data_IF_404554423842
#
_entry.id   IF_404554423842
#
_cell.length_a   1.000
_cell.length_b   1.000
_cell.length_c   1.000
_cell.angle_alpha   90.00
_cell.angle_beta   90.00
_cell.angle_gamma   90.00
#
_symmetry.space_group_name_H-M   'P 1'
#
loop_
_entity.id
_entity.type
_entity.pdbx_description
1 polymer ?
#
# COMPACT_ATOMS: atom_id res chain seq x y z
N UNK A 1 3.69 0.69 26.12
CA UNK A 1 3.99 -0.41 25.29
C UNK A 1 3.28 -1.17 24.61
N UNK A 2 4.12 -2.13 23.83
CA UNK A 2 2.75 -3.34 23.25
C UNK A 2 3.19 -4.57 24.04
N UNK A 3 2.27 -5.10 23.89
CA UNK A 3 2.00 -6.40 25.04
C UNK A 3 1.58 -7.41 24.12
N UNK A 4 1.99 -8.45 24.18
CA UNK A 4 1.75 -9.63 22.91
C UNK A 4 0.64 -10.48 23.39
N UNK A 5 -0.44 -10.55 22.69
CA UNK A 5 -1.82 -11.31 23.57
C UNK A 5 -1.85 -12.53 22.77
N UNK A 6 -1.44 -12.73 21.41
CA UNK A 6 -1.76 -14.49 20.51
C UNK A 6 -0.07 -14.45 20.11
N UNK A 7 -0.28 -15.73 19.67
CA UNK A 7 0.71 -16.13 19.01
C UNK A 7 0.12 -17.10 17.96
N UNK A 8 0.22 -16.86 17.02
CA UNK A 8 -0.57 -17.77 15.59
C UNK A 8 0.70 -18.82 15.16
N UNK A 9 1.38 -19.98 15.27
CA UNK A 9 2.16 -20.95 14.55
C UNK A 9 1.18 -21.92 14.21
N UNK A 10 1.63 -21.70 12.74
CA UNK A 10 1.46 -22.68 11.49
C UNK A 10 1.78 -22.77 10.36
N UNK A 11 2.91 -21.53 10.15
CA UNK A 11 3.53 -21.52 8.36
C UNK A 11 4.57 -21.64 8.75
N UNK A 12 5.00 -22.63 7.70
CA UNK A 12 6.31 -23.29 8.01
C UNK A 12 7.38 -22.69 7.25
N UNK A 13 7.65 -21.40 7.17
CA UNK A 13 8.45 -20.52 5.92
C UNK A 13 8.02 -19.36 6.29
N UNK A 14 8.59 -17.87 6.36
CA UNK A 14 8.50 -16.28 6.27
C UNK A 14 7.07 -16.09 5.94
N UNK A 15 5.89 -15.54 7.14
CA UNK A 15 5.04 -15.06 6.35
C UNK A 15 5.06 -13.99 5.89
N UNK A 16 4.65 -13.81 4.47
CA UNK A 16 4.73 -12.20 3.92
C UNK A 16 3.60 -11.59 3.34
N UNK A 17 2.19 -12.14 3.56
CA UNK A 17 1.37 -11.49 3.86
C UNK A 17 0.42 -11.51 4.83
N UNK A 18 -0.32 -10.14 5.48
CA UNK A 18 -1.64 -10.36 6.75
C UNK A 18 -2.41 -9.62 6.30
N UNK A 19 -3.80 -10.07 6.67
CA UNK A 19 -4.99 -9.02 6.35
C UNK A 19 -5.87 -9.83 7.36
N UNK A 20 -6.94 -8.44 7.84
CA UNK A 20 -7.99 -8.63 8.80
C UNK A 20 -8.93 -8.04 8.51
N UNK A 21 -9.84 -9.02 8.14
CA UNK A 21 -11.27 -8.51 7.65
C UNK A 21 -11.95 -8.54 8.85
N UNK A 22 -12.60 -7.40 9.13
CA UNK A 22 -12.73 -6.46 10.64
C UNK A 22 -14.16 -7.00 11.14
N UNK A 23 -14.95 -7.11 9.95
CA UNK A 23 -16.49 -7.44 10.41
C UNK A 23 -16.73 -8.63 10.47
N UNK A 24 -16.26 -10.04 9.86
CA UNK A 24 -16.48 -11.62 10.14
C UNK A 24 -14.99 -11.88 11.21
N UNK A 25 -14.31 -10.77 11.90
CA UNK A 25 -12.93 -11.13 12.68
C UNK A 25 -12.36 -12.32 12.28
N UNK A 26 -12.12 -12.17 11.22
CA UNK A 26 -10.67 -13.04 10.43
C UNK A 26 -9.44 -12.59 10.21
N UNK A 27 -8.69 -13.50 9.96
CA UNK A 27 -7.05 -13.15 10.06
C UNK A 27 -6.52 -13.67 8.89
N UNK A 28 -6.16 -13.46 7.42
CA UNK A 28 -5.94 -14.53 6.45
C UNK A 28 -4.56 -13.86 6.47
N UNK A 29 -3.42 -15.36 6.56
CA UNK A 29 -1.87 -14.78 6.31
C UNK A 29 -1.51 -16.01 4.94
N UNK A 30 -0.38 -15.60 4.73
CA UNK A 30 0.05 -16.06 3.54
C UNK A 30 1.83 -16.55 3.45
N UNK A 31 2.51 -16.85 2.90
CA UNK A 31 3.92 -17.37 3.13
C UNK A 31 4.55 -18.27 2.30
N UNK A 32 6.02 -18.15 2.30
CA UNK A 32 6.91 -18.57 1.81
C UNK A 32 7.45 -19.83 1.38
N UNK A 33 5.96 -20.61 2.30
CA UNK A 33 6.05 -21.99 2.24
C UNK A 33 4.84 -22.26 1.42
N UNK A 34 3.99 -21.78 1.22
CA UNK A 34 3.34 -21.68 -0.07
C UNK A 34 1.51 -21.77 0.19
N UNK A 35 1.41 -21.62 1.56
CA UNK A 35 0.09 -22.12 2.04
C UNK A 35 -0.47 -20.64 1.99
N UNK A 36 -1.87 -20.59 2.39
CA UNK A 36 -2.46 -19.43 3.48
C UNK A 36 -3.37 -20.17 4.20
N UNK A 37 -3.36 -19.35 4.98
CA UNK A 37 -4.06 -19.86 6.49
C UNK A 37 -5.39 -18.86 6.65
N UNK A 38 -6.42 -19.01 6.69
CA UNK A 38 -7.61 -18.13 7.64
C UNK A 38 -8.11 -18.85 9.07
N UNK A 39 -8.07 -17.37 9.81
CA UNK A 39 -7.63 -17.33 11.64
C UNK A 39 -9.28 -17.20 11.87
N UNK A 40 -9.37 -18.14 12.72
CA UNK A 40 -10.72 -17.87 13.42
C UNK A 40 -10.89 -18.19 14.83
N UNK A 41 -11.10 -17.05 15.20
CA UNK A 41 -10.95 -16.62 17.01
C UNK A 41 -12.23 -17.86 17.13
N UNK A 42 -11.60 -19.01 17.94
CA UNK A 42 -12.72 -19.23 18.48
C UNK A 42 -12.01 -20.06 20.27
N UNK A 43 -13.16 -19.98 21.58
CA UNK A 43 -12.60 -20.14 22.73
C UNK A 43 -11.49 -19.25 23.05
N UNK A 44 -11.58 -17.90 22.44
CA UNK A 44 -10.28 -17.25 23.48
C UNK A 44 -8.70 -17.68 21.93
N UNK A 45 -9.22 -18.30 21.34
CA UNK A 45 -7.98 -18.74 20.65
C UNK A 45 -8.01 -18.89 19.42
N UNK A 46 -7.48 -18.43 18.13
CA UNK A 46 -6.67 -18.26 16.55
C UNK A 46 -6.48 -19.87 16.26
N UNK A 47 -7.46 -19.94 15.74
CA UNK A 47 -7.25 -21.80 14.81
C UNK A 47 -7.34 -21.43 13.41
N UNK A 48 -6.23 -21.88 13.15
CA UNK A 48 -5.97 -22.21 11.31
C UNK A 48 -6.81 -22.92 10.66
N UNK A 49 -7.27 -22.82 9.43
CA UNK A 49 -7.83 -23.43 8.34
C UNK A 49 -7.10 -23.56 7.36
N UNK A 50 -6.62 -24.23 6.83
CA UNK A 50 -5.84 -24.11 5.46
C UNK A 50 -6.15 -23.99 4.10
N UNK A 51 -5.61 -22.92 3.36
CA UNK A 51 -6.45 -22.98 1.93
C UNK A 51 -5.22 -23.22 0.77
N UNK A 52 -5.75 -24.27 0.41
CA UNK A 52 -4.91 -24.61 -0.98
C UNK A 52 -4.82 -23.69 -2.24
N UNK A 53 -4.11 -23.17 -2.28
CA UNK A 53 -3.62 -22.02 -3.32
C UNK A 53 -3.48 -22.33 -4.39
N UNK A 54 -2.72 -24.22 -4.39
CA UNK A 54 -1.98 -24.25 -6.10
C UNK A 54 -1.52 -23.58 -6.45
N UNK A 55 -0.64 -22.84 -5.63
CA UNK A 55 0.86 -22.38 -6.38
C UNK A 55 2.36 -23.20 -6.40
N UNK A 56 3.11 -22.83 -6.90
CA UNK A 56 4.25 -23.74 -6.62
C UNK A 56 5.64 -22.94 -6.66
N UNK A 57 5.14 -21.54 -6.17
CA UNK A 57 6.26 -21.39 -5.09
C UNK A 57 5.82 -19.77 -4.56
N UNK A 58 6.34 -19.01 -3.53
CA UNK A 58 6.26 -18.43 -2.16
C UNK A 58 4.65 -17.43 -2.69
N UNK A 59 4.26 -17.51 -1.82
CA UNK A 59 3.17 -16.53 -1.60
C UNK A 59 3.72 -14.74 -1.40
N UNK A 60 3.27 -14.18 -2.05
CA UNK A 60 3.76 -12.66 -0.91
C UNK A 60 3.30 -11.87 -0.92
N UNK A 61 2.06 -11.88 -1.04
CA UNK A 61 0.78 -10.71 -0.64
C UNK A 61 -0.83 -11.32 -0.72
N UNK A 62 -1.44 -10.61 0.37
CA UNK A 62 -2.70 -11.26 0.71
C UNK A 62 -3.87 -9.55 1.02
N UNK A 63 -4.69 -9.74 0.36
CA UNK A 63 -6.09 -8.71 0.66
C UNK A 63 -7.59 -9.32 0.78
N UNK A 64 -7.88 -9.37 1.87
CA UNK A 64 -9.55 -9.57 1.92
C UNK A 64 -10.16 -8.45 0.92
N UNK A 65 -11.20 -9.23 0.38
CA UNK A 65 -12.26 -8.22 -0.52
C UNK A 65 -12.56 -7.49 0.56
N UNK A 66 -13.57 -5.58 0.23
CA UNK A 66 -14.08 -5.27 0.99
C UNK A 66 -15.54 -5.78 1.58
N UNK A 67 -16.03 -7.05 1.19
CA UNK A 67 -16.93 -7.60 1.50
C UNK A 67 -16.75 -9.33 2.44
N UNK A 68 -15.54 -9.59 2.46
CA UNK A 68 -15.03 -10.20 3.27
C UNK A 68 -15.28 -11.60 3.03
N UNK A 69 -15.78 -11.80 1.55
CA UNK A 69 -16.49 -12.92 1.28
C UNK A 69 -15.37 -14.00 0.69
N UNK A 70 -14.51 -12.85 0.26
CA UNK A 70 -13.20 -13.70 -0.46
C UNK A 70 -11.76 -12.95 -0.30
N UNK A 71 -10.74 -13.63 -0.72
CA UNK A 71 -9.57 -12.81 -0.13
C UNK A 71 -8.60 -13.22 -1.75
N UNK A 72 -7.42 -12.25 -2.31
CA UNK A 72 -6.55 -12.31 -3.09
C UNK A 72 -5.43 -12.93 -2.86
N UNK A 73 -4.45 -13.49 -2.89
CA UNK A 73 -3.27 -14.13 -3.17
C UNK A 73 -2.06 -13.99 -4.13
N UNK A 74 -1.22 -12.60 -4.25
CA UNK A 74 -0.21 -12.44 -4.92
C UNK A 74 1.08 -13.64 -4.89
N UNK A 75 1.81 -14.13 -5.84
CA UNK A 75 2.61 -15.46 -5.75
C UNK A 75 3.99 -15.18 -6.71
N UNK A 76 4.87 -15.57 -6.53
CA UNK A 76 6.40 -16.09 -7.07
C UNK A 76 5.57 -16.70 -8.55
N UNK A 77 4.60 -17.27 -8.28
CA UNK A 77 3.91 -18.26 -9.42
C UNK A 77 3.51 -17.41 -10.49
N UNK A 78 3.90 -16.43 -10.79
CA UNK A 78 3.09 -15.39 -11.81
C UNK A 78 1.20 -15.30 -11.89
N UNK A 79 1.04 -15.70 -10.75
CA UNK A 79 -0.75 -15.49 -11.09
C UNK A 79 -1.05 -15.44 -9.65
N UNK A 80 -2.61 -14.74 -9.48
CA UNK A 80 -3.18 -14.47 -8.31
C UNK A 80 -3.92 -15.55 -8.49
N UNK A 81 -4.09 -15.73 -7.06
CA UNK A 81 -4.98 -17.15 -6.10
C UNK A 81 -6.52 -16.07 -5.75
N UNK A 82 -7.57 -16.05 -6.62
CA UNK A 82 -8.79 -15.51 -5.59
C UNK A 82 -9.42 -17.17 -4.93
N UNK A 83 -9.57 -16.59 -4.06
CA UNK A 83 -9.83 -17.75 -2.88
C UNK A 83 -11.45 -17.11 -1.55
N UNK A 84 -12.52 -18.26 -1.96
CA UNK A 84 -13.88 -18.05 -1.63
C UNK A 84 -14.37 -19.30 -0.79
N UNK A 85 -15.23 -19.11 0.25
CA UNK A 85 -15.74 -20.15 0.66
C UNK A 85 -16.49 -20.76 0.31
N UNK A 86 -16.56 -21.91 -0.23
CA UNK A 86 -18.02 -23.34 -0.30
C UNK A 86 -18.60 -23.63 0.81
N UNK A 87 -20.40 -22.74 1.35
CA UNK A 87 -20.51 -23.40 2.46
C UNK A 87 -21.17 -24.98 1.93
N UNK A 88 -21.27 -24.96 0.84
CA UNK A 88 -21.71 -26.59 0.87
C UNK A 88 -20.88 -27.85 0.84
N UNK A 89 -19.92 -27.07 0.79
CA UNK A 89 -18.11 -28.78 1.05
C UNK A 89 -17.58 -28.27 2.40
N UNK A 90 -18.04 -27.02 3.39
CA UNK A 90 -17.19 -26.13 4.02
C UNK A 90 -15.90 -26.36 3.86
N UNK A 91 -15.59 -26.01 2.69
CA UNK A 91 -13.67 -25.42 2.33
C UNK A 91 -13.84 -24.47 1.33
N UNK A 92 -12.23 -24.00 1.44
CA UNK A 92 -11.56 -22.87 0.48
C UNK A 92 -11.63 -23.23 -0.57
N UNK A 93 -12.01 -23.03 -1.82
CA UNK A 93 -11.79 -22.59 -2.93
C UNK A 93 -11.36 -21.94 -3.45
N UNK A 94 -10.52 -21.97 -4.50
CA UNK A 94 -9.18 -20.88 -5.25
C UNK A 94 -9.57 -20.93 -6.66
N UNK A 95 -9.67 -19.74 -7.01
CA UNK A 95 -9.74 -19.84 -8.95
C UNK A 95 -8.62 -18.84 -9.39
N UNK A 96 -7.95 -19.10 -10.25
CA UNK A 96 -6.30 -18.44 -10.45
C UNK A 96 -6.60 -17.41 -11.80
N UNK A 97 -6.60 -15.93 -11.83
CA UNK A 97 -5.58 -15.19 -13.01
C UNK A 97 -4.51 -15.49 -13.10
N UNK A 98 -4.15 -15.67 -14.22
CA UNK A 98 -3.14 -15.92 -14.73
C UNK A 98 -2.20 -15.51 -16.08
N UNK A 99 -3.15 -15.06 -16.97
CA UNK A 99 -2.64 -14.32 -18.08
C UNK A 99 -2.88 -12.41 -18.07
N UNK A 100 -2.25 -11.65 -18.26
CA UNK A 100 -0.99 -11.63 -18.91
C UNK A 100 0.17 -11.75 -17.55
N UNK A 101 0.12 -12.27 -16.65
CA UNK A 101 1.17 -12.04 -15.70
C UNK A 101 2.24 -12.66 -16.06
N UNK A 102 3.32 -11.96 -15.76
CA UNK A 102 4.51 -12.71 -16.41
C UNK A 102 5.43 -12.77 -15.95
N UNK A 103 5.36 -11.81 -14.09
CA UNK A 103 6.69 -12.37 -13.32
C UNK A 103 5.88 -12.24 -11.42
N UNK A 104 6.24 -11.79 -10.24
CA UNK A 104 5.75 -12.16 -9.57
C UNK A 104 5.03 -10.92 -8.89
N UNK A 105 3.35 -10.91 -8.25
CA UNK A 105 2.98 -10.57 -7.93
C UNK A 105 3.78 -9.70 -6.44
N UNK A 106 3.72 -8.36 -6.13
CA UNK A 106 4.03 -7.50 -5.50
C UNK A 106 3.30 -6.91 -4.37
N UNK A 107 2.16 -6.26 -5.21
CA UNK A 107 0.88 -5.66 -4.24
C UNK A 107 -0.49 -6.14 -4.86
N UNK A 108 -1.14 -6.12 -4.07
CA UNK A 108 -2.52 -6.01 -4.28
C UNK A 108 -3.62 -4.93 -3.98
N UNK A 109 -4.76 -4.47 -4.71
CA UNK A 109 -6.04 -3.88 -3.64
C UNK A 109 -6.44 -3.80 -4.16
N UNK A 110 -7.91 -4.01 -3.80
CA UNK A 110 -9.28 -4.11 -3.72
C UNK A 110 -10.18 -2.61 -4.32
N UNK A 111 -10.72 -2.84 -5.54
CA UNK A 111 -11.55 -1.73 -5.52
C UNK A 111 -12.92 -2.06 -4.59
N UNK A 112 -13.77 -0.61 -4.18
CA UNK A 112 -14.43 -0.47 -3.47
C UNK A 112 -16.09 -1.29 -4.07
N UNK A 113 -15.85 -1.78 -5.17
CA UNK A 113 -17.02 -2.60 -5.59
C UNK A 113 -16.77 -4.06 -5.28
N UNK A 114 -15.74 -4.74 -4.51
CA UNK A 114 -15.51 -6.09 -4.02
C UNK A 114 -14.90 -6.69 -5.32
N UNK A 115 -15.03 -6.31 -6.73
CA UNK A 115 -14.90 -7.05 -7.60
C UNK A 115 -13.54 -6.97 -8.73
N UNK A 116 -13.67 -5.54 -8.73
CA UNK A 116 -12.29 -5.14 -9.16
C UNK A 116 -10.96 -5.39 -8.10
N UNK A 117 -9.66 -5.78 -8.93
CA UNK A 117 -8.57 -5.66 -8.09
C UNK A 117 -7.09 -5.12 -8.61
N UNK A 118 -6.51 -4.27 -8.41
CA UNK A 118 -5.63 -4.05 -8.49
C UNK A 118 -4.22 -4.62 -8.48
N UNK A 119 -3.22 -5.01 -9.22
CA UNK A 119 -2.01 -5.66 -9.30
C UNK A 119 -0.95 -5.15 -9.44
N UNK A 120 -0.19 -4.96 -8.79
CA UNK A 120 1.77 -4.21 -9.03
C UNK A 120 2.33 -5.57 -9.08
N UNK A 121 3.31 -5.72 -10.36
CA UNK A 121 4.09 -6.98 -10.39
C UNK A 121 5.86 -6.38 -10.74
N UNK A 122 6.54 -7.77 -10.86
CA UNK A 122 7.52 -7.76 -11.21
C UNK A 122 7.98 -7.72 -12.62
N UNK A 123 6.61 -7.60 -13.36
CA UNK A 123 7.01 -7.22 -14.96
C UNK A 123 6.75 -5.85 -15.37
N UNK A 124 6.62 -4.88 -14.76
CA UNK A 124 6.90 -3.97 -14.69
C UNK A 124 5.37 -2.98 -14.99
N UNK A 125 4.48 -4.06 -14.74
CA UNK A 125 3.13 -3.54 -15.21
C UNK A 125 2.21 -3.27 -13.38
N UNK A 126 1.41 -2.29 -13.91
CA UNK A 126 0.45 -2.48 -13.14
C UNK A 126 -0.82 -3.01 -13.27
N UNK A 127 -1.93 -3.55 -12.62
CA UNK A 127 -2.94 -3.95 -13.88
C UNK A 127 -4.32 -3.85 -13.18
N UNK A 128 -5.38 -3.75 -13.61
CA UNK A 128 -6.27 -4.20 -13.17
C UNK A 128 -7.43 -5.03 -13.35
N UNK A 129 -7.53 -5.82 -13.07
CA UNK A 129 -8.14 -7.39 -13.19
C UNK A 129 -9.46 -7.99 -12.49
N UNK A 130 -11.01 -8.19 -13.34
CA UNK A 130 -12.04 -8.84 -12.64
C UNK A 130 -11.71 -9.96 -11.89
N UNK A 131 -11.75 -9.69 -10.43
CA UNK A 131 -11.81 -11.04 -9.82
C UNK A 131 -13.84 -11.24 -9.16
N UNK A 132 -14.38 -10.98 -10.27
CA UNK A 132 -15.87 -11.43 -10.26
C UNK A 132 -15.89 -13.45 -9.71
N UNK A 133 -16.51 -13.30 -8.58
CA UNK A 133 -16.98 -14.55 -8.71
C UNK A 133 -18.62 -14.82 -8.32
N UNK A 134 -19.17 -15.10 -9.58
CA UNK A 134 -20.44 -15.90 -9.39
C UNK A 134 -20.93 -16.18 -8.35
N UNK A 135 -20.36 -17.09 -7.71
CA UNK A 135 -20.95 -18.23 -6.88
C UNK A 135 -21.38 -17.51 -5.10
N UNK A 136 -20.92 -16.44 -5.61
CA UNK A 136 -20.44 -15.85 -3.97
C UNK A 136 -20.98 -14.30 -3.91
N UNK A 137 -20.99 -13.54 -5.25
CA UNK A 137 -21.40 -12.42 -5.66
C UNK A 137 -22.65 -12.13 -6.65
N UNK A 138 -23.14 -10.91 -6.44
CA UNK A 138 -23.74 -10.82 -8.01
C UNK A 138 -23.21 -10.50 -8.91
N UNK A 139 -24.02 -10.02 -10.26
CA UNK A 139 -23.59 -9.98 -11.37
C UNK A 139 -23.25 -8.64 -11.02
N UNK A 140 -21.90 -7.64 -11.77
CA UNK A 140 -21.20 -6.51 -11.16
C UNK A 140 -21.93 -5.64 -12.66
N UNK A 141 -22.54 -4.47 -12.14
CA UNK A 141 -22.51 -3.24 -12.82
C UNK A 141 -21.49 -2.75 -13.81
N UNK A 142 -21.71 -1.77 -14.44
CA UNK A 142 -20.16 -0.77 -14.79
C UNK A 142 -19.37 -0.12 -14.13
N UNK A 143 -18.47 0.05 -14.51
CA UNK A 143 -17.48 1.10 -13.78
C UNK A 143 -16.94 1.79 -14.59
N UNK A 144 -15.76 2.79 -14.78
CA UNK A 144 -15.15 3.69 -15.25
C UNK A 144 -13.97 2.98 -16.09
N UNK A 145 -13.92 1.62 -15.26
CA UNK A 145 -12.74 0.87 -15.75
C UNK A 145 -13.04 -0.21 -17.03
N UNK A 146 -14.56 -0.53 -16.55
CA UNK A 146 -15.37 -1.27 -17.86
C UNK A 146 -16.46 -1.74 -17.69
N UNK A 147 -16.91 -2.46 -19.04
CA UNK A 147 -18.53 -2.85 -18.38
C UNK A 147 -18.69 -4.24 -18.42
N UNK A 148 -17.46 -4.93 -19.04
CA UNK A 148 -17.92 -6.47 -18.49
C UNK A 148 -16.89 -7.00 -17.88
N UNK A 149 -17.05 -7.66 -16.59
CA UNK A 149 -16.16 -8.06 -15.80
C UNK A 149 -15.75 -9.72 -15.71
N UNK A 150 -16.10 -10.68 -16.75
CA UNK A 150 -16.03 -11.86 -16.63
C UNK A 150 -14.43 -12.49 -15.65
N UNK A 151 -14.56 -13.70 -15.09
CA UNK A 151 -13.75 -13.66 -13.76
C UNK A 151 -12.62 -13.69 -14.96
N UNK A 152 -11.11 -12.91 -14.38
CA UNK A 152 -9.88 -12.55 -15.06
C UNK A 152 -9.88 -11.81 -16.12
N UNK A 153 -10.84 -11.10 -16.78
CA UNK A 153 -10.57 -9.84 -17.76
C UNK A 153 -9.56 -8.60 -17.30
N UNK A 154 -8.84 -8.72 -17.69
CA UNK A 154 -7.89 -7.28 -17.97
C UNK A 154 -8.65 -5.93 -18.17
N UNK A 155 -8.85 -5.06 -17.54
CA UNK A 155 -9.59 -3.57 -17.33
C UNK A 155 -8.48 -2.88 -18.09
N UNK A 156 -7.31 -2.47 -16.92
CA UNK A 156 -6.27 -2.04 -17.42
C UNK A 156 -4.68 -2.30 -16.79
N UNK A 157 -3.80 -1.99 -18.00
CA UNK A 157 -2.76 -2.33 -17.65
C UNK A 157 -1.47 -1.30 -18.44
N UNK A 158 -1.08 -1.15 -17.79
CA UNK A 158 0.27 0.42 -17.74
C UNK A 158 0.69 0.17 -18.70
N UNK A 159 1.24 1.30 -19.79
CA UNK A 159 1.48 0.80 -21.38
C UNK A 159 1.12 -0.37 -21.86
N UNK A 160 -0.12 -0.41 -21.85
CA UNK A 160 -1.04 -1.33 -22.79
C UNK A 160 -1.52 -0.39 -23.83
N UNK A 161 -2.46 -0.68 -24.78
CA UNK A 161 -3.09 0.13 -26.10
C UNK A 161 -4.15 0.73 -25.74
N UNK A 162 -4.54 0.48 -24.19
CA UNK A 162 -6.14 1.43 -23.84
C UNK A 162 -5.88 2.42 -22.80
N UNK A 163 -4.52 2.75 -22.82
CA UNK A 163 -4.04 3.56 -21.86
C UNK A 163 -3.36 5.12 -22.39
N UNK A 164 -3.55 5.65 -21.85
CA UNK A 164 -3.16 7.34 -22.87
C UNK A 164 -2.08 7.42 -21.85
N UNK A 165 -1.03 7.48 -22.05
CA UNK A 165 -0.35 8.54 -21.29
C UNK A 165 -0.15 9.78 -21.89
N UNK A 166 0.26 10.58 -20.54
CA UNK A 166 0.64 12.19 -20.55
C UNK A 166 1.79 12.17 -19.16
N UNK A 167 2.81 12.20 -19.98
CA UNK A 167 4.42 12.40 -19.31
C UNK A 167 4.01 13.69 -18.29
N UNK A 168 4.08 13.66 -17.26
CA UNK A 168 4.15 15.44 -16.63
C UNK A 168 5.68 16.05 -16.27
N UNK A 169 6.65 15.13 -16.71
CA UNK A 169 8.23 15.28 -16.53
C UNK A 169 9.41 14.36 -17.41
N UNK A 170 8.38 14.27 -18.66
CA UNK A 170 8.92 13.55 -19.68
C UNK A 170 9.56 12.20 -19.42
N UNK A 171 8.84 11.77 -18.03
CA UNK A 171 8.91 9.80 -17.60
C UNK A 171 7.85 9.21 -18.46
N UNK A 172 8.74 8.52 -18.85
CA UNK A 172 7.69 7.31 -19.68
C UNK A 172 7.82 5.94 -18.61
N UNK A 173 6.83 6.32 -17.45
CA UNK A 173 6.72 5.48 -16.58
C UNK A 173 6.77 4.18 -16.62
N UNK A 174 7.61 2.79 -16.59
CA UNK A 174 7.23 1.32 -16.48
C UNK A 174 8.62 0.76 -16.68
N UNK A 175 9.40 1.36 -16.38
CA UNK A 175 10.76 0.42 -16.06
C UNK A 175 11.16 -0.17 -15.12
N UNK A 176 10.28 0.39 -14.30
CA UNK A 176 10.21 -0.08 -12.40
C UNK A 176 9.53 -1.91 -12.20
N UNK A 177 9.85 -2.74 -11.24
CA UNK A 177 8.88 -2.85 -10.04
C UNK A 177 7.66 -2.58 -9.70
N UNK A 178 6.77 -3.03 -9.29
CA UNK A 178 5.43 -1.96 -9.44
C UNK A 178 5.32 -2.97 -8.36
N UNK A 179 6.21 -1.76 -6.50
CA UNK A 179 5.93 -2.13 -5.47
C UNK A 179 4.41 -2.19 -4.33
N UNK A 180 3.98 -0.97 -5.11
CA UNK A 180 2.59 -0.88 -4.56
C UNK A 180 1.43 -0.31 -5.49
N UNK A 181 0.11 -0.60 -5.53
CA UNK A 181 -0.89 0.00 -5.80
C UNK A 181 -2.25 0.43 -4.71
N UNK A 182 -3.01 1.26 -5.10
CA UNK A 182 -3.79 1.22 -4.30
C UNK A 182 -5.55 2.44 -5.24
N UNK A 183 -5.96 1.79 -5.12
CA UNK A 183 -6.91 2.41 -5.44
C UNK A 183 -8.03 3.88 -4.75
N UNK A 184 -8.48 4.62 -5.36
CA UNK A 184 -8.96 6.09 -4.59
C UNK A 184 -10.42 5.34 -3.65
N UNK A 185 -11.13 5.85 -3.30
CA UNK A 185 -12.05 5.44 -2.22
C UNK A 185 -13.05 5.38 -3.41
N UNK A 186 -13.20 6.17 -3.95
CA UNK A 186 -14.53 6.28 -5.17
C UNK A 186 -13.94 4.91 -6.10
N UNK A 187 -12.79 4.64 -5.96
CA UNK A 187 -12.36 3.32 -7.18
C UNK A 187 -12.23 3.84 -8.56
N UNK A 188 -13.05 5.18 -8.62
CA UNK A 188 -12.09 5.51 -10.34
C UNK A 188 -10.98 6.01 -10.56
N UNK A 189 -9.95 5.86 -9.75
CA UNK A 189 -8.50 6.75 -10.16
C UNK A 189 -7.57 5.40 -8.87
N UNK A 190 -6.34 4.44 -9.94
CA UNK A 190 -5.23 3.58 -9.81
C UNK A 190 -4.16 4.45 -9.59
N UNK A 191 -3.87 4.58 -7.89
CA UNK A 191 -2.00 4.53 -8.07
C UNK A 191 -1.33 3.36 -7.99
N UNK A 192 -0.10 3.62 -8.04
CA UNK A 192 1.09 2.56 -8.11
C UNK A 192 2.83 3.52 -8.04
N UNK A 193 3.38 2.96 -7.28
CA UNK A 193 4.74 3.66 -7.36
C UNK A 193 5.55 1.91 -7.52
N UNK A 194 6.51 2.90 -8.03
CA UNK A 194 7.70 1.84 -9.30
C UNK A 194 8.58 2.15 -9.15
N UNK A 195 10.13 0.82 -8.88
CA UNK A 195 11.41 0.93 -8.57
C UNK A 195 12.30 1.75 -9.21
N UNK A 196 11.44 2.75 -10.52
CA UNK A 196 12.23 3.46 -10.90
C UNK A 196 11.90 4.84 -10.54
N UNK A 197 12.04 5.01 -9.33
CA UNK A 197 11.17 6.36 -8.70
C UNK A 197 10.15 6.85 -9.30
N UNK A 198 9.67 6.17 -9.71
CA UNK A 198 8.15 6.90 -9.96
C UNK A 198 6.76 6.53 -9.72
N UNK A 199 5.62 7.75 -9.32
CA UNK A 199 4.83 7.62 -9.15
C UNK A 199 3.69 7.87 -10.12
N UNK A 200 2.74 7.04 -10.11
CA UNK A 200 1.97 7.18 -11.28
C UNK A 200 0.16 6.90 -10.57
N UNK A 201 -0.62 7.57 -11.63
CA UNK A 201 -2.17 7.44 -11.25
C UNK A 201 -2.45 7.46 -12.87
N UNK A 202 -3.83 6.63 -13.09
CA UNK A 202 -4.48 6.51 -13.94
C UNK A 202 -5.90 6.65 -13.17
N UNK A 203 -6.50 7.10 -14.34
CA UNK A 203 -7.83 7.64 -14.00
C UNK A 203 -8.98 6.85 -14.63
N UNK A 204 -9.84 5.77 -14.15
CA UNK A 204 -10.90 5.43 -15.20
C UNK A 204 -11.63 6.03 -16.29
N UNK A 205 -12.06 5.56 -17.34
CA UNK A 205 -13.27 6.30 -17.95
C UNK A 205 -12.88 5.57 -19.68
N UNK A 206 -13.75 6.35 -20.35
CA UNK A 206 -13.64 5.57 -21.80
C UNK A 206 -12.07 5.02 -22.59
N UNK A 207 -10.73 5.40 -21.97
CA UNK A 207 -9.45 5.56 -21.91
C UNK A 207 -8.85 6.03 -20.98
N UNK A 208 -8.29 5.12 -20.54
CA UNK A 208 -7.46 5.11 -18.80
C UNK A 208 -6.28 6.38 -18.96
N UNK A 209 -6.28 7.57 -18.62
CA UNK A 209 -5.36 8.42 -18.68
C UNK A 209 -4.59 8.63 -17.58
N UNK A 210 -3.28 7.96 -17.76
CA UNK A 210 -2.36 7.89 -17.06
C UNK A 210 -0.78 9.14 -16.70
N UNK A 211 -0.61 10.31 -15.56
CA UNK A 211 -0.43 10.83 -15.41
C UNK A 211 0.71 10.14 -14.63
N UNK A 212 2.17 10.15 -14.68
CA UNK A 212 3.38 10.18 -14.08
C UNK A 212 4.73 10.98 -13.73
N UNK A 213 4.91 10.81 -12.06
CA UNK A 213 5.71 11.92 -11.85
C UNK A 213 7.38 10.92 -11.63
N UNK A 214 7.64 11.64 -11.72
CA UNK A 214 9.66 10.94 -11.72
C UNK A 214 10.01 11.48 -10.23
N UNK A 215 9.76 11.02 -9.25
CA UNK A 215 10.49 11.50 -7.86
C UNK A 215 12.15 11.85 -8.23
N UNK A 216 12.45 12.84 -7.25
CA UNK A 216 14.08 13.38 -7.76
C UNK A 216 14.83 12.25 -6.36
N UNK A 217 14.27 11.23 -5.66
CA UNK A 217 14.57 10.62 -4.16
C UNK A 217 14.47 9.42 -5.06
N UNK A 218 14.90 8.37 -4.16
CA UNK A 218 15.26 6.84 -3.87
C UNK A 218 13.36 6.42 -4.01
N UNK A 219 13.16 5.19 -4.44
CA UNK A 219 12.46 4.87 -5.10
C UNK A 219 11.31 4.34 -3.84
N UNK A 220 9.96 4.39 -4.40
CA UNK A 220 8.79 4.89 -3.07
C UNK A 220 8.26 2.73 -3.56
N UNK A 221 8.12 2.81 -1.97
CA UNK A 221 7.58 1.14 -2.10
C UNK A 221 6.01 1.12 -1.41
N UNK A 222 5.51 2.20 -0.62
CA UNK A 222 4.07 2.32 -0.81
C UNK A 222 3.70 3.21 -0.48
N UNK A 223 2.64 3.37 -1.34
CA UNK A 223 1.70 4.81 -1.53
C UNK A 223 0.02 4.53 -1.22
N UNK A 224 -0.83 5.46 -0.69
CA UNK A 224 -2.05 5.42 -0.07
C UNK A 224 -2.83 6.89 -0.44
N UNK A 225 -4.36 6.74 -0.93
CA UNK A 225 -5.30 7.82 -1.20
C UNK A 225 -5.16 8.28 0.19
N UNK A 226 -5.17 9.68 0.72
CA UNK A 226 -5.83 10.38 1.82
C UNK A 226 -7.05 10.98 1.30
N UNK A 227 -7.42 11.06 0.30
CA UNK A 227 -8.71 11.94 -0.15
C UNK A 227 -8.45 11.19 -1.43
N UNK A 228 -9.51 12.14 -2.56
CA UNK A 228 -9.27 11.63 -3.74
C UNK A 228 -8.29 11.93 -4.79
N UNK A 229 -7.95 12.99 -4.05
CA UNK A 229 -7.01 13.57 -5.28
C UNK A 229 -5.41 13.95 -4.50
N UNK A 230 -5.64 13.62 -3.25
CA UNK A 230 -3.83 13.60 -2.28
C UNK A 230 -3.32 12.04 -1.57
N UNK A 231 -2.22 12.24 -1.99
CA UNK A 231 -1.67 10.95 -2.06
C UNK A 231 -0.75 10.29 -1.20
N UNK A 232 -0.37 9.73 0.02
CA UNK A 232 1.13 10.03 0.46
C UNK A 232 1.80 8.75 0.15
N UNK A 233 3.22 8.75 -0.27
CA UNK A 233 3.84 7.66 -0.27
C UNK A 233 5.29 7.40 0.45
N UNK A 234 5.44 6.61 0.92
CA UNK A 234 7.33 6.31 1.68
C UNK A 234 8.06 5.51 0.42
N UNK A 235 9.48 5.32 0.93
CA UNK A 235 9.88 4.03 0.64
C UNK A 235 11.33 4.24 1.05
N UNK A 236 12.52 3.95 0.40
CA UNK A 236 13.79 3.84 0.61
C UNK A 236 14.52 4.98 1.56
N UNK A 237 13.49 6.41 0.78
CA UNK A 237 14.20 7.67 1.52
C UNK A 237 13.76 7.77 3.09
N UNK A 238 12.98 6.93 3.40
CA UNK A 238 12.62 6.43 5.33
C UNK A 238 11.67 7.94 5.33
N UNK A 239 11.07 8.68 4.34
CA UNK A 239 9.98 9.98 4.86
C UNK A 239 8.64 9.58 4.41
N UNK A 240 7.62 9.68 4.95
CA UNK A 240 6.10 9.98 4.56
C UNK A 240 6.01 11.46 3.14
N UNK A 241 6.15 11.71 2.00
CA UNK A 241 5.78 12.33 0.81
C UNK A 241 4.29 12.53 0.43
N UNK A 242 3.69 13.60 0.23
CA UNK A 242 2.50 14.50 -0.09
C UNK A 242 3.06 14.56 -1.53
N UNK A 243 1.83 13.99 -2.33
CA UNK A 243 1.40 14.46 -3.84
C UNK A 243 0.22 14.69 -4.09
N UNK A 244 -0.53 15.37 -4.73
CA UNK A 244 -1.42 16.33 -5.33
C UNK A 244 -1.47 15.16 -6.62
N UNK A 245 -2.67 14.89 -7.19
CA UNK A 245 -3.40 14.94 -8.58
C UNK A 245 -4.42 15.92 -8.71
N UNK A 246 -4.33 17.10 -10.19
CA UNK A 246 -5.25 18.07 -9.82
C UNK A 246 -5.99 17.51 -11.20
N UNK A 247 -7.22 16.60 -11.08
CA UNK A 247 -8.24 16.33 -12.06
C UNK A 247 -8.39 16.96 -13.77
N UNK A 248 -8.45 18.56 -13.33
CA UNK A 248 -8.92 18.98 -14.24
C UNK A 248 -7.94 19.47 -15.51
N UNK A 249 -6.54 19.37 -14.68
CA UNK A 249 -5.33 19.33 -15.43
C UNK A 249 -4.59 17.34 -15.95
N UNK A 250 -5.22 16.47 -14.86
CA UNK A 250 -4.76 15.05 -15.47
C UNK A 250 -3.00 15.06 -14.80
N UNK A 251 -2.71 15.94 -13.84
CA UNK A 251 -1.37 15.89 -13.34
C UNK A 251 -1.19 15.41 -12.19
N UNK A 252 -0.08 14.80 -11.81
CA UNK A 252 0.71 14.36 -10.60
C UNK A 252 1.57 15.15 -10.29
N UNK A 253 1.41 15.43 -8.86
CA UNK A 253 2.58 17.04 -8.74
C UNK A 253 2.50 16.41 -7.08
N UNK A 254 4.19 16.61 -6.91
CA UNK A 254 4.89 16.84 -5.31
C UNK A 254 4.06 18.19 -4.67
N UNK A 255 3.57 17.32 -3.25
CA UNK A 255 2.98 18.27 -2.32
C UNK A 255 3.99 18.39 -1.52
N UNK A 256 5.26 17.52 -0.77
CA UNK A 256 6.26 18.28 0.06
C UNK A 256 6.57 17.12 0.84
N UNK A 257 7.30 17.28 1.65
CA UNK A 257 7.90 16.02 2.77
C UNK A 257 6.82 16.38 3.91
N UNK A 258 6.68 15.33 4.63
CA UNK A 258 5.58 15.10 5.80
C UNK A 258 6.27 15.21 7.29
N UNK A 259 7.47 14.24 6.74
CA UNK A 259 8.58 13.94 7.98
C UNK A 259 9.53 15.48 8.23
N UNK A 260 8.84 16.44 8.65
CA UNK A 260 9.73 18.02 8.28
C UNK A 260 9.96 17.93 10.07
N UNK A 261 11.37 17.99 10.76
CA UNK A 261 11.40 18.45 12.04
C UNK A 261 11.09 19.23 12.40
N UNK A 262 10.18 19.41 13.21
CA UNK A 262 10.05 21.04 14.05
C UNK A 262 11.33 21.65 13.72
N UNK A 263 11.53 22.79 13.39
CA UNK A 263 12.76 23.67 13.67
C UNK A 263 12.04 24.35 15.11
N UNK A 264 13.54 23.33 16.12
CA UNK A 264 13.92 23.52 17.40
C UNK A 264 13.59 25.37 17.23
N UNK A 265 12.50 25.69 18.09
CA UNK A 265 12.89 27.27 18.13
C UNK A 265 14.15 27.12 18.59
N UNK A 266 14.81 28.20 18.30
CA UNK A 266 16.62 28.95 18.55
C UNK A 266 16.72 29.17 19.75
N UNK A 267 16.53 28.37 21.43
CA UNK A 267 16.81 28.52 22.27
C UNK A 267 18.47 28.89 22.17
N UNK A 268 18.67 30.21 22.27
CA UNK A 268 19.99 30.54 22.08
C UNK A 268 21.14 29.63 23.60
N UNK A 269 22.14 28.62 23.09
CA UNK A 269 22.63 28.00 23.52
C UNK A 269 23.81 28.72 24.08
N UNK A 270 23.96 28.25 25.44
CA UNK A 270 25.08 28.91 26.40
C UNK A 270 25.66 29.17 25.73
N UNK A 271 26.63 29.60 26.70
CA UNK A 271 27.94 29.98 26.26
C UNK A 271 29.20 28.38 27.00
N UNK A 272 28.48 28.22 27.79
CA UNK A 272 28.41 27.06 28.82
C UNK A 272 28.67 25.45 28.31
N UNK A 273 26.97 25.46 27.51
CA UNK A 273 27.06 24.21 26.75
C UNK A 273 27.41 24.46 25.30
N UNK A 274 28.13 25.79 25.04
CA UNK A 274 28.86 25.40 23.72
C UNK A 274 30.52 24.72 23.91
N UNK A 275 31.16 24.97 25.06
CA UNK A 275 32.33 24.84 25.93
C UNK A 275 32.22 22.88 26.16
N UNK A 276 31.49 22.53 26.37
CA UNK A 276 30.80 20.79 26.81
C UNK A 276 30.92 20.33 25.52
N UNK A 277 29.99 20.73 24.81
CA UNK A 277 30.16 20.08 23.09
C UNK A 277 31.59 20.12 22.91
N UNK A 278 32.18 21.12 22.85
CA UNK A 278 33.26 21.14 22.51
C UNK A 278 34.37 20.19 22.99
N UNK A 279 34.43 20.13 24.17
CA UNK A 279 34.97 18.65 25.30
C UNK A 279 34.58 17.48 24.69
N UNK A 280 33.10 17.13 24.11
CA UNK A 280 32.88 16.01 23.89
C UNK A 280 33.13 15.63 22.43
N UNK A 281 33.39 16.36 21.60
CA UNK A 281 34.26 16.40 20.13
C UNK A 281 35.68 16.30 20.13
N UNK A 282 36.36 16.74 21.49
CA UNK A 282 37.19 15.87 21.24
C UNK A 282 37.66 14.96 21.63
N UNK A 283 36.91 14.20 22.44
CA UNK A 283 36.53 12.67 22.70
C UNK A 283 36.50 11.48 21.08
N UNK A 284 35.64 12.23 20.57
CA UNK A 284 35.13 11.02 19.01
C UNK A 284 35.48 11.35 18.11
N UNK A 285 36.72 11.29 17.74
CA UNK A 285 37.85 10.76 16.74
C UNK A 285 38.08 9.31 16.34
N UNK A 286 36.80 9.52 15.11
CA UNK A 286 36.59 8.36 14.54
C UNK A 286 35.27 7.15 14.58
N UNK A 287 34.00 7.52 14.80
CA UNK A 287 32.68 7.02 14.16
C UNK A 287 31.93 7.68 13.64
N UNK A 288 32.03 7.62 11.99
CA UNK A 288 31.34 8.33 11.21
C UNK A 288 29.94 7.58 10.78
N UNK A 289 28.75 7.45 11.72
CA UNK A 289 27.37 7.09 11.37
C UNK A 289 26.67 8.28 11.33
N UNK A 290 26.48 8.32 9.93
CA UNK A 290 25.33 9.05 9.23
C UNK A 290 24.37 8.96 9.87
N UNK A 291 24.00 9.56 10.84
CA UNK A 291 22.69 9.52 12.09
C UNK A 291 21.33 10.63 10.78
N UNK A 292 20.59 9.52 10.09
CA UNK A 292 19.62 9.94 9.12
C UNK A 292 19.03 11.10 10.06
N UNK A 293 18.38 12.46 9.44
CA UNK A 293 17.51 13.01 9.82
C UNK A 293 15.93 12.98 9.71
N UNK A 294 15.64 11.55 9.33
CA UNK A 294 14.08 11.14 9.02
C UNK A 294 13.98 10.32 10.23
N UNK A 295 12.56 10.43 10.67
CA UNK A 295 12.22 9.62 11.85
C UNK A 295 12.49 7.86 11.87
N UNK A 296 12.21 7.71 10.95
CA UNK A 296 12.83 6.09 10.46
C UNK A 296 14.14 6.15 10.42
N UNK A 297 14.96 5.06 10.49
CA UNK A 297 16.46 4.74 10.41
C UNK A 297 16.03 4.20 9.42
N UNK A 298 15.69 3.28 8.87
CA UNK A 298 15.29 2.46 7.46
C UNK A 298 14.02 2.41 7.31
N UNK A 299 14.21 1.03 5.79
CA UNK A 299 13.69 0.76 5.10
C UNK A 299 11.66 0.62 5.90
N UNK A 300 11.75 1.10 6.89
CA UNK A 300 10.41 0.50 8.12
C UNK A 300 8.95 0.78 7.52
N UNK A 301 8.31 1.83 6.39
CA UNK A 301 7.64 1.98 5.79
C UNK A 301 7.64 0.81 4.27
N UNK A 302 6.86 0.04 4.56
CA UNK A 302 6.96 -1.06 3.09
C UNK A 302 5.23 -1.40 2.92
N UNK A 303 4.27 -1.35 3.30
CA UNK A 303 3.04 -1.15 3.58
C UNK A 303 2.20 -0.48 3.61
N UNK A 304 1.29 -0.38 2.83
CA UNK A 304 -0.03 1.03 2.61
C UNK A 304 -0.75 0.70 3.85
N UNK A 305 -1.20 -0.28 4.91
CA UNK A 305 -1.39 0.01 5.64
C UNK A 305 -0.66 0.66 7.26
N UNK A 306 0.36 0.60 7.12
CA UNK A 306 1.68 1.46 7.84
C UNK A 306 1.40 2.68 7.48
N UNK A 307 1.43 3.16 6.36
CA UNK A 307 1.38 4.70 5.93
C UNK A 307 -0.13 5.19 6.44
N UNK A 308 -0.87 4.32 6.38
CA UNK A 308 -2.55 4.88 6.73
C UNK A 308 -2.41 5.28 8.20
N UNK A 309 -1.94 4.25 8.69
CA UNK A 309 -2.03 4.55 10.14
C UNK A 309 -1.31 5.40 10.67
N UNK A 310 -0.03 5.95 10.16
CA UNK A 310 0.82 7.21 10.09
C UNK A 310 0.24 7.85 10.21
N UNK A 311 -1.05 8.38 9.17
CA UNK A 311 -1.54 9.84 8.63
C UNK A 311 -2.41 9.79 9.41
N UNK A 312 -3.15 8.90 10.01
CA UNK A 312 -4.20 8.51 10.69
C UNK A 312 -4.08 8.88 12.07
N UNK A 313 -2.62 9.13 12.83
CA UNK A 313 -1.93 9.14 14.18
C UNK A 313 -1.41 10.57 14.15
N UNK A 314 -0.91 11.15 12.70
CA UNK A 314 -0.52 12.34 12.75
C UNK A 314 -2.13 13.60 12.95
N UNK A 315 -3.01 13.28 12.52
CA UNK A 315 -4.19 13.70 12.78
C UNK A 315 -4.34 14.32 14.22
N UNK A 316 -4.38 13.05 14.91
CA UNK A 316 -5.08 13.01 16.01
C UNK A 316 -3.93 13.61 17.24
N UNK A 317 -3.14 14.05 17.07
CA UNK A 317 -1.74 14.52 17.56
C UNK A 317 -2.36 15.67 18.14
N UNK A 318 -3.09 16.39 18.88
CA UNK A 318 -3.00 18.19 19.11
C UNK A 318 -1.53 18.76 19.49
N UNK A 319 -0.85 19.75 18.47
CA UNK A 319 -0.30 20.43 19.15
C UNK A 319 0.24 21.05 20.23
N UNK A 320 0.68 20.54 21.09
CA UNK A 320 0.83 21.79 22.62
C UNK A 320 1.96 22.98 22.37
N UNK A 321 1.18 23.97 22.62
CA UNK A 321 2.14 25.43 22.46
C UNK A 321 2.86 25.57 24.16
N UNK A 322 3.73 26.44 23.76
CA UNK A 322 4.50 26.47 25.07
C UNK A 322 3.82 26.88 26.24
N UNK A 323 2.23 27.68 26.05
CA UNK A 323 1.62 28.20 26.66
C UNK A 323 0.60 27.35 27.96
N UNK A 324 0.40 25.95 27.52
CA UNK A 324 -0.50 25.23 28.02
C UNK A 324 -1.91 25.43 27.60
N UNK A 325 -2.68 26.07 26.50
CA UNK A 325 -3.05 26.42 26.25
C UNK A 325 -3.60 25.72 24.86
N UNK A 326 -4.34 24.51 24.72
CA UNK A 326 -4.45 23.91 23.66
C UNK A 326 -5.20 24.57 22.21
N UNK A 327 -4.30 24.73 20.87
CA UNK A 327 -4.89 25.59 19.65
C UNK A 327 -4.59 24.80 19.26
N UNK A 328 -5.88 24.67 18.13
CA UNK A 328 -6.05 23.77 17.35
C UNK A 328 -5.25 24.53 16.22
N UNK A 329 -4.30 23.94 16.11
CA UNK A 329 -3.26 24.38 14.92
C UNK A 329 -3.96 23.94 13.04
N UNK A 330 -4.03 25.08 13.09
CA UNK A 330 -4.70 25.17 11.11
C UNK A 330 -4.23 24.45 10.31
N UNK A 331 -3.88 23.19 10.46
CA UNK A 331 -3.66 22.14 9.18
C UNK A 331 -4.74 22.63 8.31
N UNK A 332 -5.12 22.15 7.46
CA UNK A 332 -6.37 22.42 6.17
C UNK A 332 -6.36 21.01 6.62
N UNK A 333 -7.89 20.94 7.21
CA UNK A 333 -8.59 20.09 7.73
C UNK A 333 -8.91 19.00 6.75
N UNK A 334 -7.54 18.02 6.80
CA UNK A 334 -8.05 16.43 6.05
C UNK A 334 -10.06 16.07 6.30
N UNK A 335 -10.56 15.96 5.52
CA UNK A 335 -11.83 15.35 5.69
C UNK A 335 -11.26 14.26 7.22
N UNK A 336 -12.59 14.48 7.85
CA UNK A 336 -12.57 13.46 8.78
C UNK A 336 -12.97 12.12 8.06
N UNK A 337 -12.56 10.64 7.88
CA UNK A 337 -12.33 9.37 7.56
C UNK A 337 -14.12 9.24 7.98
#
# INVERSE_FOLDING_TARGET
>A
MWNKVHELKEHNGQVTGIDWAADSNRIVTCGADRNAYVWTLKDGAWKPTLVILRINRAARCVKWAPRENKFAVGSGSRLISICYFEQENDWWVCKHIKKPIRSTILSLDWHPNNILLAAGSCDFKCRVFSAYIKEVEEKPGPTPWGSKMPFGEVLFESGGTGAVSQPTTGALGGGGWVHSVCFSHSGNKLAWTSHDSTLSVAEGGKSAIVSSLSAETLPLLCVTFITENSLVAAGHDCYPMLFVYDEAKGNLAFGGKLDVPKQAAQKGISARERFQNLDRRASESQASEKELASLHKNTGIQRPDTLHAMVNHAQKTPSIDHHGQGVASDAPSLPAL
#
